data_IF_878590544484
#
_entry.id   IF_878590544484
#
_cell.length_a   1.000
_cell.length_b   1.000
_cell.length_c   1.000
_cell.angle_alpha   90.00
_cell.angle_beta   90.00
_cell.angle_gamma   90.00
#
_symmetry.space_group_name_H-M   'P 1'
#
loop_
_entity.id
_entity.type
_entity.pdbx_description
1 polymer ?
#
# COMPACT_ATOMS: atom_id res chain seq x y z
N UNK A 1 -1.53 -14.12 3.01
CA UNK A 1 -1.30 -14.64 4.56
C UNK A 1 -0.03 -16.12 3.92
N UNK A 2 0.94 -16.23 4.80
CA UNK A 2 1.85 -17.50 4.08
C UNK A 2 2.06 -17.66 5.76
N UNK A 3 2.38 -19.18 6.15
CA UNK A 3 2.46 -19.62 7.86
C UNK A 3 3.68 -19.92 7.23
N UNK A 4 4.79 -19.83 7.28
CA UNK A 4 6.37 -20.14 7.87
C UNK A 4 6.12 -21.48 8.61
N UNK A 5 6.67 -22.62 8.59
CA UNK A 5 7.11 -23.83 9.01
C UNK A 5 7.20 -23.50 10.66
N UNK A 6 6.46 -23.53 11.81
CA UNK A 6 6.88 -23.86 12.85
C UNK A 6 6.19 -22.67 13.65
N UNK A 7 5.84 -21.37 12.21
CA UNK A 7 5.24 -20.04 13.12
C UNK A 7 3.50 -20.49 13.61
N UNK A 8 3.21 -19.71 14.55
CA UNK A 8 2.07 -20.01 15.13
C UNK A 8 0.85 -18.55 14.17
N UNK A 9 1.79 -17.52 13.80
CA UNK A 9 1.00 -16.42 13.18
C UNK A 9 0.98 -16.50 11.85
N UNK A 10 0.44 -16.05 11.42
CA UNK A 10 0.28 -16.03 10.04
C UNK A 10 1.40 -14.55 9.41
N UNK A 11 1.97 -15.09 8.38
CA UNK A 11 3.16 -13.39 7.89
C UNK A 11 1.98 -12.88 6.88
N UNK A 12 2.45 -11.78 6.55
CA UNK A 12 1.43 -10.30 5.47
C UNK A 12 2.39 -9.78 4.93
N UNK A 13 1.90 -9.17 3.85
CA UNK A 13 3.05 -8.19 3.18
C UNK A 13 3.85 -7.26 4.55
N UNK A 14 2.58 -6.81 4.86
CA UNK A 14 2.56 -5.28 5.85
C UNK A 14 3.76 -5.56 7.22
N UNK A 15 4.01 -6.75 7.60
CA UNK A 15 5.15 -7.07 8.55
C UNK A 15 6.10 -7.44 7.81
N UNK A 16 6.44 -7.56 6.41
CA UNK A 16 7.67 -7.01 5.49
C UNK A 16 8.33 -5.86 5.34
N UNK A 17 6.86 -4.99 5.06
CA UNK A 17 7.11 -3.87 5.04
C UNK A 17 7.21 -2.51 7.06
N UNK A 18 7.21 -2.98 7.36
CA UNK A 18 6.65 -2.54 8.51
C UNK A 18 7.76 -2.00 8.94
N UNK A 19 9.30 -1.87 8.86
CA UNK A 19 10.41 -0.96 8.89
C UNK A 19 10.19 0.01 7.95
N UNK A 20 10.13 -0.34 6.82
CA UNK A 20 10.10 0.89 5.90
C UNK A 20 9.15 1.97 6.23
N UNK A 21 7.77 1.72 6.49
CA UNK A 21 6.80 1.95 6.71
C UNK A 21 7.05 3.20 8.48
N UNK A 22 7.83 2.51 9.46
CA UNK A 22 8.12 3.35 10.15
C UNK A 22 9.22 3.85 10.09
N UNK A 23 10.13 3.69 9.10
CA UNK A 23 10.96 4.60 9.06
C UNK A 23 10.70 6.08 8.28
N UNK A 24 9.78 6.03 7.00
CA UNK A 24 9.03 6.90 5.96
C UNK A 24 8.23 7.45 7.22
N UNK A 25 7.25 7.08 8.06
CA UNK A 25 6.93 7.86 9.33
C UNK A 25 7.77 9.28 9.93
N UNK A 26 8.71 8.50 10.39
CA UNK A 26 9.47 9.22 10.91
C UNK A 26 10.55 9.99 10.13
N UNK A 27 11.25 9.70 9.01
CA UNK A 27 11.46 11.11 7.75
C UNK A 27 10.13 12.03 7.48
N UNK A 28 8.99 11.69 7.16
CA UNK A 28 8.37 12.51 7.13
C UNK A 28 7.76 13.92 8.38
N UNK A 29 8.18 12.99 9.66
CA UNK A 29 7.86 13.40 10.77
C UNK A 29 8.92 14.79 10.88
N UNK A 30 10.26 14.34 10.69
CA UNK A 30 11.54 15.24 10.74
C UNK A 30 11.31 16.33 9.12
N UNK A 31 10.75 15.95 8.38
CA UNK A 31 10.43 16.86 7.11
C UNK A 31 9.65 17.73 7.25
N UNK A 32 8.45 17.61 8.35
CA UNK A 32 7.75 18.73 8.85
C UNK A 32 8.21 19.56 9.55
N UNK A 33 8.68 18.85 10.62
CA UNK A 33 9.59 19.81 11.37
C UNK A 33 10.51 20.89 11.19
N UNK A 34 11.55 20.52 9.95
CA UNK A 34 12.31 20.97 9.11
C UNK A 34 11.32 22.03 8.19
N UNK A 35 10.43 21.65 8.03
CA UNK A 35 9.44 22.79 6.89
C UNK A 35 9.39 23.94 7.98
N UNK A 36 8.72 23.54 9.01
CA UNK A 36 7.81 24.51 9.78
C UNK A 36 9.18 25.62 10.14
N UNK A 37 10.67 25.30 10.37
CA UNK A 37 11.76 25.85 10.46
C UNK A 37 12.44 26.25 9.47
N UNK A 38 11.90 26.14 8.61
CA UNK A 38 12.31 26.78 7.10
C UNK A 38 11.01 28.36 7.28
N UNK A 39 10.14 28.02 7.63
CA UNK A 39 8.67 29.23 7.32
C UNK A 39 9.09 30.33 8.15
N UNK A 40 9.39 29.68 9.81
CA UNK A 40 9.07 30.65 10.84
C UNK A 40 10.66 30.15 11.52
N UNK A 41 11.64 30.68 11.04
CA UNK A 41 13.11 30.35 11.32
C UNK A 41 13.64 31.00 12.61
N UNK A 42 14.07 30.37 13.62
CA UNK A 42 14.53 31.06 14.88
C UNK A 42 15.65 31.59 14.35
N UNK A 43 15.60 33.31 14.92
CA UNK A 43 16.61 34.08 14.85
C UNK A 43 17.66 34.28 15.94
N UNK A 44 18.68 34.60 14.98
CA UNK A 44 19.77 34.94 15.64
C UNK A 44 20.31 36.07 15.84
N UNK A 45 20.59 36.71 17.21
CA UNK A 45 20.21 38.34 17.83
C UNK A 45 21.60 38.39 17.96
N UNK A 46 22.48 39.41 17.81
CA UNK A 46 23.68 39.67 18.98
C UNK A 46 23.16 40.23 19.94
N UNK A 47 23.60 39.81 21.19
CA UNK A 47 23.57 39.98 22.94
C UNK A 47 23.64 41.93 22.82
N UNK A 48 24.19 42.37 22.17
CA UNK A 48 25.04 43.48 22.51
C UNK A 48 24.16 44.53 21.23
N UNK A 49 23.36 43.82 20.19
CA UNK A 49 22.91 44.42 19.22
C UNK A 49 21.65 44.74 19.18
N UNK A 50 20.55 44.55 19.85
CA UNK A 50 19.35 45.01 19.63
C UNK A 50 19.37 45.81 20.64
N UNK A 51 17.98 47.01 20.48
CA UNK A 51 18.24 48.23 21.53
C UNK A 51 16.55 48.34 21.62
N UNK A 52 16.40 47.85 22.89
CA UNK A 52 14.72 47.46 23.05
C UNK A 52 14.62 46.56 22.79
N UNK A 53 13.06 45.92 22.64
CA UNK A 53 12.05 45.08 22.30
C UNK A 53 12.65 44.54 21.54
N UNK A 54 12.63 43.13 20.91
CA UNK A 54 12.10 42.73 19.39
C UNK A 54 10.96 42.72 18.90
N UNK A 55 10.47 43.12 18.16
CA UNK A 55 9.22 43.12 17.30
C UNK A 55 9.37 42.41 15.93
N UNK A 56 8.96 41.13 16.52
CA UNK A 56 9.12 40.23 14.83
C UNK A 56 7.77 40.39 13.96
N UNK A 57 6.49 41.04 15.00
CA UNK A 57 5.33 41.11 13.88
C UNK A 57 5.33 42.16 12.88
N UNK A 58 4.71 41.46 11.64
CA UNK A 58 4.80 41.93 10.31
C UNK A 58 4.18 43.57 10.27
N UNK A 59 5.31 44.19 9.60
CA UNK A 59 5.43 46.05 9.80
C UNK A 59 6.01 46.16 10.96
N UNK A 60 6.21 45.37 12.56
CA UNK A 60 7.21 45.78 13.32
C UNK A 60 8.42 46.26 13.26
N UNK A 61 8.45 47.71 14.06
CA UNK A 61 10.33 48.17 14.05
C UNK A 61 10.86 48.28 15.04
N UNK A 62 11.84 47.22 14.91
CA UNK A 62 12.89 47.20 15.89
C UNK A 62 14.18 47.85 15.69
N UNK A 63 14.43 48.43 16.70
CA UNK A 63 15.47 49.28 16.43
C UNK A 63 17.12 48.34 16.98
N UNK A 64 18.19 48.29 15.79
CA UNK A 64 18.98 47.72 15.94
C UNK A 64 20.67 48.50 16.08
N UNK A 65 21.56 48.28 16.56
CA UNK A 65 23.25 48.78 16.45
C UNK A 65 23.35 48.46 15.50
N UNK A 66 23.03 47.20 15.18
CA UNK A 66 24.02 46.71 14.10
C UNK A 66 23.05 46.17 13.01
N UNK A 67 22.97 46.32 11.47
CA UNK A 67 21.78 45.73 11.07
C UNK A 67 22.25 43.89 10.42
N UNK A 68 23.60 43.87 10.61
CA UNK A 68 24.09 42.57 10.99
C UNK A 68 23.49 41.67 11.53
N UNK A 69 23.59 42.11 12.66
CA UNK A 69 23.42 41.54 14.06
C UNK A 69 22.22 40.64 14.36
N UNK A 70 21.34 40.75 13.40
CA UNK A 70 19.91 40.45 13.35
C UNK A 70 20.18 39.09 11.89
N UNK A 71 20.13 37.50 12.19
CA UNK A 71 20.19 36.30 11.14
C UNK A 71 19.36 35.30 11.19
N UNK A 72 18.27 35.11 10.40
CA UNK A 72 17.60 33.74 10.69
C UNK A 72 18.67 32.84 10.60
N UNK A 73 18.32 32.00 11.32
CA UNK A 73 18.93 30.48 11.72
C UNK A 73 18.99 29.68 9.96
N UNK A 74 19.93 29.87 9.24
CA UNK A 74 20.24 28.81 7.84
C UNK A 74 20.42 27.50 8.60
N UNK A 75 19.14 26.52 8.28
CA UNK A 75 19.07 25.56 8.15
C UNK A 75 19.66 24.69 7.12
N UNK A 76 20.63 24.44 6.80
CA UNK A 76 21.17 23.49 5.60
C UNK A 76 20.69 22.31 5.36
N UNK A 77 18.98 21.84 5.83
CA UNK A 77 18.54 21.03 5.12
C UNK A 77 18.44 20.86 3.70
N UNK A 78 19.21 19.70 3.08
CA UNK A 78 19.29 19.10 2.05
C UNK A 78 17.66 18.91 1.53
N UNK A 79 16.60 19.18 1.11
CA UNK A 79 15.37 18.89 0.78
C UNK A 79 15.39 17.39 -0.23
N UNK A 80 15.95 18.14 -1.42
CA UNK A 80 16.02 16.84 -2.21
C UNK A 80 16.64 15.70 -2.14
N UNK A 81 18.00 15.60 -1.41
CA UNK A 81 18.35 14.27 -0.40
C UNK A 81 16.59 13.51 0.16
N UNK A 82 16.13 14.06 0.55
CA UNK A 82 15.35 13.23 1.95
C UNK A 82 14.36 13.02 0.99
N UNK A 83 13.73 13.69 -0.03
CA UNK A 83 12.72 13.41 -1.36
C UNK A 83 13.26 12.84 -1.72
N UNK A 84 14.40 12.00 -2.73
CA UNK A 84 14.94 10.64 -2.58
C UNK A 84 14.77 9.96 -2.66
N UNK A 85 15.65 9.83 -0.98
CA UNK A 85 15.58 8.94 0.06
C UNK A 85 13.65 8.49 0.11
N UNK A 86 12.76 9.76 0.43
CA UNK A 86 11.25 9.07 0.83
C UNK A 86 10.87 8.23 -0.19
N UNK A 87 11.21 8.88 -1.06
CA UNK A 87 10.80 7.94 -2.77
C UNK A 87 11.13 6.81 -3.07
N UNK A 88 12.28 6.36 -2.48
CA UNK A 88 12.96 5.04 -2.60
C UNK A 88 11.91 3.89 -1.38
N UNK A 89 11.92 4.36 -0.56
CA UNK A 89 11.01 3.93 0.97
C UNK A 89 9.41 3.63 0.12
N UNK A 90 9.25 4.47 -0.50
CA UNK A 90 7.38 4.18 -0.94
C UNK A 90 7.49 3.23 -1.77
N UNK A 91 8.17 3.73 -3.24
CA UNK A 91 8.32 2.46 -3.55
C UNK A 91 9.02 0.83 -3.22
N UNK A 92 9.78 0.30 -2.41
CA UNK A 92 9.91 -0.35 -1.74
C UNK A 92 9.14 -0.93 -1.34
N UNK A 93 8.22 -0.12 -0.31
CA UNK A 93 6.46 -0.16 0.69
C UNK A 93 5.61 -0.78 -1.03
N UNK A 94 5.61 0.11 -2.01
CA UNK A 94 4.55 -0.73 -3.45
C UNK A 94 4.92 -2.01 -3.54
N UNK A 95 6.10 -2.19 -3.57
CA UNK A 95 6.49 -3.44 -4.21
C UNK A 95 5.98 -4.66 -2.79
N UNK A 96 6.25 -4.58 -1.90
CA UNK A 96 5.93 -5.38 -0.96
C UNK A 96 4.14 -6.02 -1.05
N UNK A 97 3.80 -4.72 -1.23
CA UNK A 97 1.84 -5.13 -1.16
C UNK A 97 1.98 -5.53 -2.69
N UNK A 98 2.97 -5.96 -3.62
CA UNK A 98 2.92 -5.98 -5.51
C UNK A 98 1.98 -4.67 -6.18
N UNK A 99 1.76 -3.33 -5.31
CA UNK A 99 1.09 -2.62 -6.21
C UNK A 99 1.62 -2.14 -7.33
N UNK A 100 2.99 -2.03 -7.73
CA UNK A 100 3.94 -1.71 -8.98
C UNK A 100 3.51 -3.14 -10.20
N UNK A 101 3.20 -3.84 -9.72
CA UNK A 101 2.35 -5.07 -10.63
C UNK A 101 1.56 -5.49 -10.47
N UNK A 102 0.30 -4.43 -9.93
CA UNK A 102 -1.30 -4.10 -10.32
C UNK A 102 -1.36 -3.27 -10.88
N UNK A 103 -0.56 -2.18 -11.24
CA UNK A 103 -0.79 -1.05 -12.16
C UNK A 103 -0.13 -1.14 -13.61
N UNK A 104 -1.34 -1.85 -14.35
CA UNK A 104 -1.23 -1.53 -15.90
C UNK A 104 -0.51 0.37 -16.64
N UNK A 105 0.61 0.27 -16.45
CA UNK A 105 1.31 1.25 -16.95
C UNK A 105 0.93 1.80 -17.86
N UNK A 106 -0.15 2.32 -18.01
CA UNK A 106 -0.61 3.13 -19.48
C UNK A 106 0.39 3.73 -20.28
N UNK A 107 0.94 3.12 -21.01
CA UNK A 107 2.07 4.11 -22.06
C UNK A 107 1.68 4.28 -23.46
N UNK A 108 1.58 5.50 -23.91
CA UNK A 108 1.08 5.59 -24.89
C UNK A 108 0.99 4.90 -26.34
N UNK A 109 2.15 4.04 -26.58
CA UNK A 109 2.47 3.08 -27.58
C UNK A 109 2.59 1.49 -26.57
N UNK A 110 1.72 1.29 -25.91
CA UNK A 110 1.61 -0.21 -25.57
C UNK A 110 0.70 -1.22 -26.88
N UNK A 111 1.49 -1.96 -27.20
CA UNK A 111 1.06 -2.86 -28.03
C UNK A 111 -0.01 -4.01 -27.87
N UNK A 112 -0.65 -4.56 -27.76
CA UNK A 112 -1.64 -5.72 -27.17
C UNK A 112 -0.75 -6.24 -27.02
N UNK A 113 0.24 -6.96 -27.44
CA UNK A 113 0.99 -8.50 -27.37
C UNK A 113 1.80 -7.81 -25.49
N UNK A 114 2.04 -6.72 -25.50
CA UNK A 114 2.51 -6.61 -24.34
C UNK A 114 1.87 -6.32 -23.35
N UNK A 115 0.62 -5.88 -23.64
CA UNK A 115 -0.60 -5.77 -22.28
C UNK A 115 -0.92 -7.12 -21.84
N UNK A 116 -0.96 -8.05 -23.02
CA UNK A 116 -1.49 -9.28 -22.62
C UNK A 116 0.00 -10.48 -22.08
N UNK A 117 1.36 -10.22 -21.75
CA UNK A 117 2.23 -10.62 -21.29
C UNK A 117 2.33 -10.19 -20.27
N UNK A 118 1.86 -8.54 -20.01
CA UNK A 118 1.70 -8.15 -18.41
C UNK A 118 0.69 -8.67 -17.46
N UNK A 119 -0.01 -8.65 -18.38
CA UNK A 119 -1.44 -9.83 -17.69
C UNK A 119 -1.09 -10.99 -17.14
N UNK A 120 -0.53 -11.88 -18.33
CA UNK A 120 0.30 -13.29 -17.99
C UNK A 120 1.04 -13.30 -16.74
N UNK A 121 1.69 -12.26 -16.47
CA UNK A 121 2.89 -11.90 -15.81
C UNK A 121 1.88 -11.80 -13.89
N UNK A 122 0.96 -10.85 -14.09
CA UNK A 122 0.12 -10.47 -12.91
C UNK A 122 -1.03 -11.61 -12.54
N UNK A 123 -1.32 -12.17 -13.49
CA UNK A 123 -1.84 -13.76 -13.02
C UNK A 123 -0.68 -14.92 -12.32
N UNK A 124 0.34 -14.69 -12.97
CA UNK A 124 1.17 -15.45 -12.38
C UNK A 124 1.80 -15.30 -11.07
N UNK A 125 1.32 -13.90 -10.42
CA UNK A 125 2.37 -13.34 -9.57
C UNK A 125 0.87 -13.44 -8.10
N UNK A 126 -0.25 -13.55 -9.05
CA UNK A 126 -1.86 -13.46 -8.10
C UNK A 126 -2.31 -14.58 -7.69
N UNK A 127 -2.00 -15.20 -8.75
CA UNK A 127 -2.83 -16.75 -9.01
C UNK A 127 -2.52 -17.26 -7.57
N UNK A 128 -1.38 -17.35 -6.90
CA UNK A 128 -0.72 -18.28 -5.88
C UNK A 128 -2.00 -17.39 -4.47
N UNK A 129 -1.70 -16.09 -4.13
CA UNK A 129 -2.45 -15.64 -3.06
C UNK A 129 -4.04 -15.20 -3.62
N UNK A 130 -4.74 -15.71 -4.69
CA UNK A 130 -5.89 -15.32 -4.87
C UNK A 130 -6.28 -16.84 -4.47
N UNK A 131 -5.79 -18.08 -4.52
CA UNK A 131 -5.89 -19.67 -4.84
C UNK A 131 -6.21 -19.98 -3.31
N UNK A 132 -5.18 -19.44 -2.38
CA UNK A 132 -4.94 -19.33 -1.14
C UNK A 132 -6.05 -18.19 -0.75
N UNK A 133 -6.22 -17.40 -0.74
CA UNK A 133 -7.91 -16.83 0.01
C UNK A 133 -8.69 -17.27 -0.32
N UNK A 134 -9.33 -18.31 -1.69
CA UNK A 134 -10.07 -19.37 -1.85
C UNK A 134 -10.07 -20.50 -0.83
N UNK A 135 -9.23 -21.00 -0.75
CA UNK A 135 -9.58 -22.50 -0.24
C UNK A 135 -9.45 -22.47 1.46
N UNK A 136 -8.30 -21.05 1.88
CA UNK A 136 -8.46 -21.00 3.45
C UNK A 136 -9.72 -19.95 3.88
N UNK A 137 -9.60 -19.36 3.36
CA UNK A 137 -10.73 -17.99 3.69
C UNK A 137 -12.04 -18.20 3.01
N UNK A 138 -12.39 -17.97 1.74
CA UNK A 138 -13.57 -18.06 1.10
C UNK A 138 -14.68 -19.19 1.60
N UNK A 139 -13.77 -20.54 0.92
CA UNK A 139 -14.33 -21.74 0.93
C UNK A 139 -14.93 -22.12 2.38
N UNK A 140 -14.17 -22.07 3.24
CA UNK A 140 -15.11 -22.21 4.39
C UNK A 140 -15.84 -21.34 5.25
N UNK A 141 -15.81 -20.00 4.71
CA UNK A 141 -16.54 -19.12 4.88
C UNK A 141 -17.84 -19.24 3.83
N UNK A 142 -17.41 -19.46 3.28
CA UNK A 142 -19.10 -19.45 2.48
C UNK A 142 -19.92 -20.95 2.99
N UNK A 143 -19.52 -21.87 2.96
CA UNK A 143 -19.99 -23.42 3.85
C UNK A 143 -20.33 -23.34 4.86
N UNK A 144 -20.05 -21.98 5.64
CA UNK A 144 -20.27 -22.12 6.96
C UNK A 144 -21.55 -21.32 6.76
N UNK A 145 -21.99 -20.41 6.45
CA UNK A 145 -22.63 -19.21 5.94
C UNK A 145 -23.94 -19.80 5.56
N UNK A 146 -23.55 -20.92 4.33
CA UNK A 146 -24.91 -21.94 3.81
C UNK A 146 -25.33 -22.89 4.89
N UNK A 147 -24.35 -23.68 5.58
CA UNK A 147 -24.78 -24.38 6.96
C UNK A 147 -25.74 -23.54 7.89
N UNK A 148 -25.47 -22.20 8.09
CA UNK A 148 -26.19 -21.84 9.11
C UNK A 148 -27.69 -21.70 8.48
N UNK A 149 -27.73 -21.03 7.15
CA UNK A 149 -29.22 -20.69 6.49
C UNK A 149 -29.76 -21.82 6.26
N UNK A 150 -29.04 -22.76 5.98
CA UNK A 150 -30.05 -24.37 5.78
C UNK A 150 -30.11 -24.38 6.61
N UNK A 151 -29.74 -24.67 7.99
CA UNK A 151 -30.39 -24.94 9.50
C UNK A 151 -31.10 -23.99 9.53
N UNK A 152 -31.31 -22.71 9.45
CA UNK A 152 -32.30 -22.10 9.76
C UNK A 152 -33.99 -21.68 8.84
N UNK A 153 -33.70 -22.74 7.37
CA UNK A 153 -34.77 -23.06 6.86
C UNK A 153 -35.58 -22.49 5.56
N UNK A 154 -33.93 -21.25 5.74
CA UNK A 154 -34.27 -20.30 4.26
C UNK A 154 -33.96 -21.15 3.05
N UNK A 155 -33.93 -22.02 2.53
CA UNK A 155 -33.71 -22.79 1.96
C UNK A 155 -35.00 -23.91 1.45
N UNK A 156 -35.44 -24.30 0.14
CA UNK A 156 -35.63 -24.75 -0.39
C UNK A 156 -35.18 -25.93 0.33
N UNK A 157 -36.02 -27.48 0.19
CA UNK A 157 -35.26 -28.54 0.71
C UNK A 157 -34.83 -29.16 -0.50
N UNK A 158 -33.46 -30.21 -0.12
CA UNK A 158 -32.28 -29.83 -0.97
C UNK A 158 -33.14 -31.21 -1.89
N UNK A 159 -32.58 -31.37 -2.96
CA UNK A 159 -33.02 -32.71 -3.82
C UNK A 159 -32.17 -33.81 -3.49
N UNK A 160 -32.89 -34.95 -3.25
CA UNK A 160 -32.55 -36.19 -2.69
C UNK A 160 -31.13 -36.56 -3.03
N UNK A 161 -30.65 -36.14 -4.49
CA UNK A 161 -29.55 -36.21 -4.91
C UNK A 161 -28.18 -35.67 -4.14
N UNK A 162 -28.45 -34.68 -4.14
CA UNK A 162 -27.47 -33.75 -2.80
C UNK A 162 -27.38 -33.87 -1.59
N UNK A 163 -28.69 -35.08 -0.79
CA UNK A 163 -28.10 -35.41 0.29
C UNK A 163 -27.62 -36.26 0.28
N UNK A 164 -27.61 -37.05 -0.74
CA UNK A 164 -26.89 -39.08 -0.92
C UNK A 164 -25.90 -38.40 -1.47
N UNK A 165 -24.87 -37.39 -2.08
CA UNK A 165 -23.54 -36.73 -2.49
C UNK A 165 -22.94 -36.15 -1.32
N UNK A 166 -23.40 -36.43 -0.13
CA UNK A 166 -22.52 -35.53 1.32
C UNK A 166 -22.86 -34.25 1.42
N UNK A 167 -23.96 -33.57 0.92
CA UNK A 167 -23.98 -32.50 1.19
C UNK A 167 -22.64 -31.38 0.72
N UNK A 168 -21.97 -31.65 -0.33
CA UNK A 168 -20.74 -30.54 -0.72
C UNK A 168 -20.88 -29.82 -1.33
N UNK A 169 -21.38 -28.51 -0.88
CA UNK A 169 -21.21 -27.36 -2.08
C UNK A 169 -19.97 -27.40 -2.81
N UNK A 170 -20.34 -27.34 -3.90
CA UNK A 170 -18.54 -26.82 -4.84
C UNK A 170 -18.96 -25.05 -5.03
N UNK A 171 -17.96 -24.53 -4.98
CA UNK A 171 -18.51 -23.06 -4.40
C UNK A 171 -17.51 -22.56 -6.04
N UNK A 172 -18.54 -22.09 -6.98
CA UNK A 172 -17.43 -21.94 -8.68
C UNK A 172 -17.08 -19.99 -8.08
N UNK A 173 -16.37 -19.65 -8.15
CA UNK A 173 -15.87 -18.34 -7.84
C UNK A 173 -15.85 -17.26 -9.32
N UNK A 174 -16.89 -16.36 -9.72
CA UNK A 174 -16.88 -15.97 -11.17
C UNK A 174 -16.40 -14.73 -11.01
N UNK A 175 -15.03 -14.55 -11.11
CA UNK A 175 -14.37 -13.24 -11.27
C UNK A 175 -13.51 -13.13 -12.51
N UNK A 176 -13.31 -12.21 -13.22
CA UNK A 176 -13.01 -11.62 -14.08
C UNK A 176 -11.55 -12.83 -14.22
N UNK A 177 -10.82 -12.04 -13.46
CA UNK A 177 -9.33 -13.10 -13.44
C UNK A 177 -9.93 -15.28 -13.29
N UNK A 178 -10.92 -15.53 -12.89
CA UNK A 178 -10.82 -16.75 -13.31
C UNK A 178 -11.28 -17.01 -14.19
N UNK A 179 -12.44 -16.27 -14.54
CA UNK A 179 -13.06 -16.38 -16.21
C UNK A 179 -11.21 -16.34 -17.31
N UNK A 180 -10.52 -15.15 -17.54
CA UNK A 180 -9.45 -15.12 -17.74
C UNK A 180 -8.12 -16.45 -17.96
N UNK A 181 -8.47 -16.85 -16.72
CA UNK A 181 -7.88 -17.87 -16.73
C UNK A 181 -7.78 -19.43 -17.55
N UNK A 182 -9.75 -19.79 -17.42
CA UNK A 182 -10.19 -20.62 -18.24
C UNK A 182 -10.48 -20.34 -19.52
N UNK A 183 -9.96 -19.25 -20.10
CA UNK A 183 -10.16 -18.47 -21.77
C UNK A 183 -8.80 -19.25 -22.23
N UNK A 184 -7.73 -19.20 -21.55
CA UNK A 184 -6.54 -19.83 -21.59
C UNK A 184 -6.40 -20.88 -21.84
N UNK A 185 -6.91 -22.08 -20.93
CA UNK A 185 -7.44 -23.58 -20.72
C UNK A 185 -7.79 -23.80 -22.03
N UNK A 186 -9.52 -23.26 -22.57
CA UNK A 186 -9.84 -23.48 -23.63
C UNK A 186 -8.98 -23.49 -24.99
N UNK A 187 -8.43 -22.38 -25.00
CA UNK A 187 -7.85 -21.90 -26.41
C UNK A 187 -6.44 -23.16 -26.20
N UNK A 188 -5.98 -23.33 -25.22
CA UNK A 188 -4.67 -24.44 -25.21
C UNK A 188 -5.45 -26.27 -25.49
N UNK A 189 -6.94 -25.84 -25.36
CA UNK A 189 -7.34 -27.63 -25.77
C UNK A 189 -7.59 -27.40 -27.11
N UNK A 190 -8.03 -26.73 -28.10
CA UNK A 190 -8.78 -26.09 -29.28
C UNK A 190 -6.85 -25.96 -29.89
N UNK A 191 -6.18 -25.93 -29.50
CA UNK A 191 -4.76 -26.02 -30.20
C UNK A 191 -4.14 -27.63 -30.27
N UNK A 192 -4.99 -28.75 -30.06
CA UNK A 192 -4.89 -29.76 -30.19
C UNK A 192 -5.44 -30.41 -31.02
#
# INVERSE_FOLDING_TARGET
WSKLSGDVYGFSPAMMARADIRTLNAAKLFEMRAWEKSIDPPTLANYNGIIGDLRLDPGGLTYVRDINGIRPFENGAQWQVSQIKSNEIVTNIRRAFFNDQLQLHEGPNMTATEVRARMELMQQILGPVVGRLQGELLNPLVQRIFMIMFRNGQFMDPPIALVEGGNKLDVEYVSPLARAQRMEEVFAVERW
#
